data_IF_115692676207
#
_entry.id   IF_115692676207
#
_cell.length_a   1.000
_cell.length_b   1.000
_cell.length_c   1.000
_cell.angle_alpha   90.00
_cell.angle_beta   90.00
_cell.angle_gamma   90.00
#
_symmetry.space_group_name_H-M   'P 1'
#
loop_
_entity.id
_entity.type
_entity.pdbx_description
1 polymer ?
#
# COMPACT_ATOMS: atom_id res chain seq x y z
N UNK A 1 -10.02 12.64 10.42
CA UNK A 1 -9.65 11.19 9.83
C UNK A 1 -10.24 10.01 10.56
N UNK A 2 -10.61 9.15 9.83
CA UNK A 2 -11.58 7.85 10.07
C UNK A 2 -10.51 7.14 10.69
N UNK A 3 -10.58 6.27 11.64
CA UNK A 3 -9.98 4.64 12.31
C UNK A 3 -10.34 3.80 11.20
N UNK A 4 -9.88 3.27 10.17
CA UNK A 4 -10.48 2.04 10.21
C UNK A 4 -9.51 0.77 10.38
N UNK A 5 -10.52 -0.47 10.58
CA UNK A 5 -9.67 -1.28 11.06
C UNK A 5 -8.84 -2.30 9.95
N UNK A 6 -7.90 -2.84 9.72
CA UNK A 6 -6.36 -3.02 9.09
C UNK A 6 -7.88 -4.04 8.44
N UNK A 7 -7.18 -4.06 6.85
CA UNK A 7 -8.05 -5.08 5.72
C UNK A 7 -7.63 -6.55 6.26
N UNK A 8 -9.66 -7.81 6.13
CA UNK A 8 -9.25 -9.18 7.01
C UNK A 8 -8.48 -9.55 6.30
N UNK A 9 -8.28 -9.24 4.36
CA UNK A 9 -7.43 -10.25 3.94
C UNK A 9 -6.34 -10.01 3.58
N UNK A 10 -5.36 -11.05 3.68
CA UNK A 10 -4.12 -10.86 3.16
C UNK A 10 -3.40 -11.15 2.29
N UNK A 11 -2.07 -10.51 1.41
CA UNK A 11 -1.20 -11.06 0.47
C UNK A 11 -1.43 -12.43 0.02
N UNK A 12 -1.44 -13.22 0.76
CA UNK A 12 -1.42 -14.75 0.72
C UNK A 12 -3.15 -15.50 -0.19
N UNK A 13 -4.02 -14.28 0.25
CA UNK A 13 -5.47 -14.67 -0.57
C UNK A 13 -5.68 -14.28 -1.76
N UNK A 14 -4.73 -13.33 -1.79
CA UNK A 14 -5.04 -12.80 -3.61
C UNK A 14 -3.66 -12.52 -4.37
N UNK A 15 -2.68 -12.84 -3.76
CA UNK A 15 -1.23 -13.26 -4.81
C UNK A 15 -1.46 -14.11 -5.91
N UNK A 16 -2.43 -15.16 -5.80
CA UNK A 16 -2.17 -16.29 -7.04
C UNK A 16 -3.11 -15.33 -7.98
N UNK A 17 -4.24 -14.92 -7.59
CA UNK A 17 -5.37 -14.43 -8.47
C UNK A 17 -5.02 -13.30 -8.52
N UNK A 18 -3.75 -12.23 -8.36
CA UNK A 18 -3.36 -11.30 -9.03
C UNK A 18 -2.08 -11.75 -10.45
N UNK A 19 -1.57 -12.95 -10.22
CA UNK A 19 -0.52 -13.14 -10.91
C UNK A 19 -1.63 -13.82 -12.32
N UNK A 20 -2.97 -14.08 -12.31
CA UNK A 20 -3.72 -14.95 -13.55
C UNK A 20 -2.95 -14.10 -14.84
N UNK A 21 -2.61 -14.83 -15.67
CA UNK A 21 -2.91 -14.34 -17.18
C UNK A 21 -1.40 -13.74 -17.09
N UNK A 22 -0.50 -13.57 -16.22
CA UNK A 22 0.90 -13.21 -16.05
C UNK A 22 1.55 -14.49 -17.42
N UNK A 23 2.59 -14.04 -18.76
CA UNK A 23 2.92 -14.84 -19.24
C UNK A 23 4.43 -15.23 -19.27
N UNK A 24 4.67 -14.24 -20.28
CA UNK A 24 6.63 -14.46 -20.12
C UNK A 24 6.80 -12.94 -20.76
N UNK A 25 8.41 -12.49 -19.91
CA UNK A 25 9.16 -11.35 -20.28
C UNK A 25 10.26 -11.91 -21.27
N UNK A 26 10.80 -10.85 -22.14
CA UNK A 26 11.87 -11.02 -23.12
C UNK A 26 12.75 -9.78 -22.63
N UNK A 27 13.88 -10.35 -22.20
CA UNK A 27 14.73 -9.41 -22.28
C UNK A 27 16.00 -8.90 -23.59
N UNK A 28 16.38 -7.69 -23.61
CA UNK A 28 17.18 -7.62 -24.58
C UNK A 28 18.41 -8.52 -24.82
N UNK A 29 18.73 -9.02 -24.09
CA UNK A 29 19.85 -10.11 -24.59
C UNK A 29 19.07 -11.21 -25.65
N UNK A 30 18.04 -11.05 -25.66
CA UNK A 30 17.38 -12.58 -25.86
C UNK A 30 16.71 -14.02 -25.23
N UNK A 31 17.16 -13.60 -23.66
CA UNK A 31 16.67 -14.27 -22.68
C UNK A 31 15.22 -14.37 -21.98
N UNK A 32 14.55 -15.47 -21.75
CA UNK A 32 12.71 -15.47 -21.84
C UNK A 32 12.56 -16.24 -20.50
N UNK A 33 12.22 -14.73 -19.62
CA UNK A 33 11.29 -16.00 -18.35
C UNK A 33 10.00 -16.03 -18.13
N UNK A 34 9.50 -17.21 -17.40
CA UNK A 34 8.06 -17.11 -17.05
C UNK A 34 7.56 -16.33 -16.21
N UNK A 35 7.32 -15.43 -16.51
CA UNK A 35 7.25 -14.19 -15.47
C UNK A 35 6.46 -14.27 -14.17
N UNK A 36 5.39 -15.11 -14.79
CA UNK A 36 4.37 -16.11 -13.51
C UNK A 36 5.36 -16.80 -12.51
N UNK A 37 6.39 -17.37 -12.62
CA UNK A 37 7.60 -17.91 -11.92
C UNK A 37 7.93 -17.31 -11.37
N UNK A 38 8.85 -16.09 -11.75
CA UNK A 38 9.58 -15.01 -11.02
C UNK A 38 8.74 -14.50 -10.14
N UNK A 39 7.54 -14.22 -10.56
CA UNK A 39 6.68 -13.37 -9.42
C UNK A 39 6.32 -14.64 -7.97
N UNK A 40 5.46 -15.37 -8.46
CA UNK A 40 5.41 -16.46 -7.47
C UNK A 40 6.95 -16.72 -6.71
N UNK A 41 8.08 -17.35 -7.10
CA UNK A 41 9.00 -17.05 -6.34
C UNK A 41 9.32 -16.15 -5.19
N UNK A 42 8.55 -14.55 -5.50
CA UNK A 42 8.98 -13.82 -4.83
C UNK A 42 7.51 -13.97 -3.22
N UNK A 43 7.25 -14.51 -3.23
CA UNK A 43 5.78 -15.03 -2.47
C UNK A 43 6.26 -14.97 -0.93
N UNK A 44 6.94 -16.08 -0.85
CA UNK A 44 7.81 -16.03 0.99
C UNK A 44 8.14 -14.49 1.11
N UNK A 45 9.35 -13.75 0.62
CA UNK A 45 9.68 -13.18 0.72
C UNK A 45 8.50 -11.72 1.03
N UNK A 46 7.45 -11.25 0.00
CA UNK A 46 6.30 -10.71 0.31
C UNK A 46 5.59 -10.92 1.27
N UNK A 47 5.39 -12.04 1.70
CA UNK A 47 4.53 -12.69 2.89
C UNK A 47 5.70 -12.17 4.58
N UNK A 48 6.71 -11.92 4.09
CA UNK A 48 7.60 -11.67 5.31
C UNK A 48 7.44 -10.26 5.36
N UNK A 49 7.55 -9.59 4.31
CA UNK A 49 7.23 -8.24 4.08
C UNK A 49 6.19 -7.64 4.98
N UNK A 50 5.30 -8.02 4.31
CA UNK A 50 3.98 -8.08 4.90
C UNK A 50 3.76 -8.33 6.48
N UNK A 51 4.37 -8.90 6.78
CA UNK A 51 4.25 -9.44 8.69
C UNK A 51 5.17 -8.08 9.56
N UNK A 52 6.35 -8.04 8.63
CA UNK A 52 7.39 -6.66 9.22
C UNK A 52 6.34 -5.36 9.33
N UNK A 53 5.40 -5.33 7.69
CA UNK A 53 4.55 -4.21 8.24
C UNK A 53 3.95 -4.07 9.10
N UNK A 54 2.90 -5.21 9.30
CA UNK A 54 1.85 -5.17 10.63
C UNK A 54 2.75 -4.73 11.42
N UNK A 55 4.26 -5.34 11.96
CA UNK A 55 4.75 -4.69 13.00
C UNK A 55 5.03 -3.71 13.58
N UNK A 56 6.13 -2.98 12.29
CA UNK A 56 6.30 -1.61 12.28
C UNK A 56 5.01 -1.10 12.18
N UNK A 57 3.92 -0.90 11.77
CA UNK A 57 2.75 -0.39 11.64
C UNK A 57 2.10 0.66 13.35
N UNK A 58 2.00 -1.13 13.78
CA UNK A 58 1.63 -1.13 15.11
C UNK A 58 2.50 -0.12 16.69
N UNK A 59 3.47 -0.70 15.91
CA UNK A 59 5.09 0.05 16.77
C UNK A 59 5.58 1.75 16.45
N UNK A 60 4.59 2.42 15.03
CA UNK A 60 4.88 3.37 14.68
C UNK A 60 6.07 3.87 14.18
N UNK A 61 6.76 2.46 13.48
CA UNK A 61 7.99 2.34 13.00
C UNK A 61 8.24 2.48 11.76
N UNK A 62 7.42 2.49 10.87
CA UNK A 62 7.19 1.91 9.48
C UNK A 62 8.65 2.88 8.71
N UNK A 63 8.81 3.86 9.60
CA UNK A 63 10.70 5.06 8.78
C UNK A 63 11.46 3.75 8.68
N UNK A 64 11.52 2.69 9.93
CA UNK A 64 13.03 1.93 9.89
C UNK A 64 12.68 0.84 8.48
N UNK A 65 11.59 1.00 7.75
CA UNK A 65 11.47 0.17 6.83
C UNK A 65 12.73 0.46 5.71
N UNK A 66 13.08 -0.73 4.79
CA UNK A 66 14.38 -0.21 4.13
C UNK A 66 13.29 0.06 2.39
N UNK A 67 14.39 0.99 1.70
CA UNK A 67 13.71 1.31 0.11
C UNK A 67 14.42 0.64 -0.61
N UNK A 68 14.11 -0.25 -1.69
CA UNK A 68 14.37 -1.09 -2.51
C UNK A 68 14.05 -0.40 -3.67
N UNK A 69 15.26 -0.91 -4.56
CA UNK A 69 15.23 -0.92 -6.18
C UNK A 69 14.54 -1.79 -7.03
N UNK A 70 14.66 -3.03 -6.15
CA UNK A 70 14.36 -4.23 -6.89
C UNK A 70 14.04 -5.79 -5.78
N UNK A 71 13.40 -6.63 -6.39
CA UNK A 71 12.87 -7.38 -5.41
C UNK A 71 13.87 -9.16 -5.92
N UNK A 72 14.59 -8.98 -7.10
CA UNK A 72 15.24 -9.95 -7.45
C UNK A 72 16.00 -9.38 -8.39
N UNK A 73 16.95 -10.62 -9.27
CA UNK A 73 17.54 -10.50 -9.93
C UNK A 73 16.44 -9.92 -11.57
N UNK A 74 15.67 -10.42 -11.50
CA UNK A 74 14.90 -10.41 -13.22
C UNK A 74 13.44 -9.34 -12.45
N UNK A 75 12.95 -9.46 -11.65
CA UNK A 75 11.69 -8.19 -10.79
C UNK A 75 12.40 -6.89 -10.17
N UNK A 76 12.32 -5.88 -10.76
CA UNK A 76 12.85 -4.74 -10.05
C UNK A 76 11.43 -3.90 -9.43
N UNK A 77 11.41 -2.82 -9.14
CA UNK A 77 10.14 -1.51 -8.72
C UNK A 77 9.20 -1.51 -9.76
N UNK A 78 9.75 -1.62 -10.93
CA UNK A 78 8.94 -0.81 -12.36
C UNK A 78 7.91 -2.32 -12.84
N UNK A 79 8.20 -3.24 -12.37
CA UNK A 79 7.75 -4.68 -12.78
C UNK A 79 6.77 -4.90 -11.70
N UNK A 80 7.05 -4.70 -9.97
CA UNK A 80 5.96 -4.00 -9.27
C UNK A 80 4.66 -2.92 -9.28
N UNK A 81 5.42 -2.32 -9.78
CA UNK A 81 4.82 -1.37 -10.04
C UNK A 81 3.45 -1.60 -11.49
N UNK A 82 4.53 -2.25 -12.24
CA UNK A 82 3.23 -2.99 -13.18
C UNK A 82 2.02 -3.93 -12.60
N UNK A 83 2.85 -4.97 -11.46
CA UNK A 83 2.08 -5.72 -11.52
C UNK A 83 1.14 -5.16 -10.83
N UNK A 84 0.89 -4.33 -9.73
CA UNK A 84 -0.43 -3.17 -9.32
C UNK A 84 -1.10 -2.49 -10.57
N UNK A 85 -0.94 -1.58 -11.51
CA UNK A 85 -1.59 -1.53 -12.41
C UNK A 85 -1.89 -2.46 -13.49
N UNK A 86 -1.48 -3.01 -14.07
CA UNK A 86 -2.13 -3.95 -14.76
C UNK A 86 -2.52 -5.37 -14.26
N UNK A 87 -2.45 -6.02 -13.42
CA UNK A 87 -3.12 -6.99 -12.80
C UNK A 87 -3.43 -6.61 -11.17
N UNK A 88 -3.70 -6.19 -10.27
CA UNK A 88 -4.00 -5.58 -9.07
C UNK A 88 -5.68 -4.61 -9.29
N UNK A 89 -5.20 -3.61 -10.24
CA UNK A 89 -6.34 -2.79 -10.73
C UNK A 89 -7.23 -3.83 -11.85
N UNK A 90 -7.11 -4.62 -12.08
CA UNK A 90 -7.75 -5.77 -13.40
C UNK A 90 -7.92 -6.39 -12.83
N UNK A 91 -7.36 -7.46 -12.60
CA UNK A 91 -7.55 -9.39 -12.26
C UNK A 91 -7.74 -9.16 -10.82
N UNK A 92 -7.05 -8.69 -10.34
CA UNK A 92 -7.19 -8.27 -8.73
C UNK A 92 -8.48 -7.07 -8.34
N UNK A 93 -9.73 -6.82 -9.61
CA UNK A 93 -10.02 -5.83 -9.59
C UNK A 93 -10.90 -6.40 -8.34
N UNK A 94 -11.39 -7.49 -7.70
CA UNK A 94 -12.58 -7.66 -6.75
C UNK A 94 -11.67 -6.87 -5.74
N UNK A 95 -10.63 -7.66 -5.46
CA UNK A 95 -9.85 -6.53 -3.84
C UNK A 95 -9.41 -5.39 -3.93
N UNK A 96 -9.50 -4.80 -5.06
CA UNK A 96 -9.27 -2.98 -4.56
C UNK A 96 -10.56 -2.54 -4.65
N UNK A 97 -11.65 -2.95 -4.99
CA UNK A 97 -13.13 -2.48 -5.11
C UNK A 97 -13.77 -2.99 -3.58
N UNK A 98 -12.97 -3.93 -2.59
CA UNK A 98 -12.95 -4.34 -1.41
C UNK A 98 -12.83 -3.46 -0.53
N UNK A 99 -11.48 -2.97 -0.70
CA UNK A 99 -10.55 -2.26 0.06
C UNK A 99 -11.22 -0.84 -0.18
N UNK A 100 -11.81 -0.36 -1.46
CA UNK A 100 -11.76 1.22 -1.83
C UNK A 100 -13.35 1.81 -0.61
N UNK A 101 -14.23 -0.07 -0.50
CA UNK A 101 -15.55 0.28 0.19
C UNK A 101 -15.51 0.48 1.56
N UNK A 102 -14.30 -0.04 1.98
CA UNK A 102 -14.09 -0.18 3.85
C UNK A 102 -14.28 1.06 4.33
N UNK A 103 -14.59 2.47 3.85
CA UNK A 103 -14.41 3.47 4.68
C UNK A 103 -16.31 3.93 4.60
N UNK A 104 -17.31 4.35 5.75
CA UNK A 104 -17.96 4.30 6.04
C UNK A 104 -18.90 5.37 5.34
N UNK A 105 -19.91 5.10 4.47
CA UNK A 105 -20.66 6.13 3.52
C UNK A 105 -19.82 6.75 2.26
N UNK A 106 -18.56 5.21 2.13
CA UNK A 106 -17.63 6.11 1.05
C UNK A 106 -16.53 7.24 1.33
N UNK A 107 -16.71 7.77 2.82
CA UNK A 107 -15.72 9.04 2.94
C UNK A 107 -14.53 8.98 2.98
N UNK A 108 -13.43 9.63 2.38
CA UNK A 108 -12.31 9.60 2.31
C UNK A 108 -11.08 9.49 3.97
N UNK A 109 -11.10 8.05 5.00
CA UNK A 109 -10.84 8.44 6.13
C UNK A 109 -9.63 9.83 6.51
N UNK A 110 -8.73 10.32 5.47
CA UNK A 110 -7.64 11.39 5.71
C UNK A 110 -8.41 12.57 6.04
N UNK A 111 -9.25 12.92 5.34
CA UNK A 111 -10.32 14.57 5.01
C UNK A 111 -11.55 14.37 5.79
N UNK A 112 -12.31 13.29 5.52
CA UNK A 112 -13.31 13.11 6.25
C UNK A 112 -14.33 13.77 5.70
N UNK A 113 -14.30 14.29 4.62
CA UNK A 113 -15.21 15.09 3.71
C UNK A 113 -15.39 14.87 2.46
N UNK A 114 -14.45 13.99 1.74
CA UNK A 114 -14.80 13.68 0.39
C UNK A 114 -14.95 12.23 -0.25
N UNK A 115 -15.68 11.54 -1.13
CA UNK A 115 -16.13 10.50 -1.69
C UNK A 115 -14.58 9.61 -1.95
N UNK A 116 -14.50 8.60 -1.46
CA UNK A 116 -13.25 7.49 -2.16
C UNK A 116 -13.23 7.70 -3.24
N UNK A 117 -12.31 7.55 -3.87
CA UNK A 117 -11.89 7.47 -5.16
C UNK A 117 -11.10 6.13 -5.55
N UNK A 118 -10.17 6.56 -4.85
CA UNK A 118 -8.46 5.40 -5.30
C UNK A 118 -8.05 4.74 -4.14
N UNK A 119 -7.28 3.92 -4.36
CA UNK A 119 -6.39 3.48 -2.91
C UNK A 119 -5.28 4.29 -2.74
N UNK A 120 -4.57 5.06 -2.45
CA UNK A 120 -3.05 5.60 -1.91
C UNK A 120 -2.49 4.64 -1.39
N UNK A 121 -0.77 4.14 -1.62
CA UNK A 121 0.35 3.37 -1.12
C UNK A 121 0.56 4.03 -0.37
N UNK A 122 0.68 3.41 1.09
CA UNK A 122 0.94 4.68 2.61
C UNK A 122 2.40 4.57 2.47
N UNK A 123 3.63 3.41 2.29
CA UNK A 123 4.98 3.67 1.45
C UNK A 123 4.69 3.41 0.22
N UNK A 124 5.39 4.34 -0.70
CA UNK A 124 5.62 4.58 -1.99
C UNK A 124 5.67 3.26 -2.77
N UNK A 125 4.98 2.96 -3.32
CA UNK A 125 5.29 1.35 -4.41
C UNK A 125 6.74 1.59 -5.80
N UNK A 126 7.25 3.13 -5.28
CA UNK A 126 8.53 3.18 -5.93
C UNK A 126 9.49 2.94 -5.51
N UNK A 127 9.79 3.43 -4.05
CA UNK A 127 10.43 3.08 -2.90
C UNK A 127 10.56 1.72 -2.25
N UNK A 128 9.49 1.46 -2.25
CA UNK A 128 8.60 0.20 -1.13
C UNK A 128 8.27 -0.87 -2.26
N UNK A 129 8.68 -1.45 -3.49
CA UNK A 129 8.13 -2.11 -4.18
C UNK A 129 7.55 -3.21 -3.85
N UNK A 130 8.41 -3.80 -2.70
CA UNK A 130 7.44 -4.89 -1.65
C UNK A 130 6.09 -4.95 -1.08
N UNK A 131 5.76 -3.95 -0.85
CA UNK A 131 4.32 -3.32 -0.75
C UNK A 131 3.38 -2.93 -1.24
N UNK A 132 3.96 -3.10 -2.55
CA UNK A 132 3.32 -2.37 -3.76
C UNK A 132 1.65 -3.17 -4.05
N UNK A 133 1.29 -4.71 -3.62
CA UNK A 133 0.28 -5.31 -3.64
C UNK A 133 -0.23 -5.50 -2.57
N UNK A 134 0.40 -4.90 -1.24
CA UNK A 134 0.21 -5.89 0.33
C UNK A 134 -1.00 -5.03 0.67
N UNK A 135 -2.05 -5.64 1.03
CA UNK A 135 -3.82 -4.92 1.46
C UNK A 135 -3.66 -3.48 2.29
N UNK A 136 -2.65 -4.25 3.50
CA UNK A 136 -2.44 -2.74 4.82
C UNK A 136 -1.43 -1.67 3.90
N UNK A 137 -0.65 -1.67 3.15
CA UNK A 137 -0.16 -0.56 2.64
C UNK A 137 -1.21 0.19 1.25
N UNK A 138 -2.33 -0.37 0.92
CA UNK A 138 -3.16 0.26 0.66
C UNK A 138 -4.72 1.33 1.19
N UNK A 139 -4.29 2.66 1.27
CA UNK A 139 -5.36 3.00 2.02
C UNK A 139 -6.71 3.91 0.95
N UNK A 140 -7.65 3.20 0.97
CA UNK A 140 -9.00 4.16 0.48
C UNK A 140 -8.94 5.41 0.65
N UNK A 141 -8.87 6.52 -0.53
CA UNK A 141 -9.19 7.88 -0.14
C UNK A 141 -9.07 8.62 -1.90
N UNK A 142 -9.63 9.87 -1.29
CA UNK A 142 -9.98 10.97 -2.29
C UNK A 142 -8.67 11.19 -2.79
N UNK A 143 -9.14 11.50 -4.71
CA UNK A 143 -7.81 12.19 -5.05
C UNK A 143 -6.58 13.17 -4.74
N UNK A 144 -7.60 14.27 -3.69
CA UNK A 144 -6.68 15.22 -3.14
C UNK A 144 -5.58 14.92 -2.49
N UNK A 145 -6.49 13.76 -1.78
CA UNK A 145 -5.76 13.21 -0.36
C UNK A 145 -4.19 12.61 -0.81
N UNK A 146 -4.24 11.82 -1.95
CA UNK A 146 -3.30 11.08 -2.25
C UNK A 146 -2.56 12.01 -3.24
N UNK A 147 -2.76 13.22 -3.45
CA UNK A 147 -2.01 13.89 -4.78
C UNK A 147 -1.57 14.83 -3.74
N UNK A 148 -2.29 15.38 -2.58
CA UNK A 148 -1.17 16.02 -1.65
C UNK A 148 -0.13 15.43 -0.70
N UNK A 149 -0.66 14.06 -0.53
CA UNK A 149 0.86 13.33 0.07
C UNK A 149 2.15 13.12 -0.39
N UNK A 150 1.90 12.89 -2.08
CA UNK A 150 2.90 12.54 -2.76
C UNK A 150 3.94 11.60 -2.37
N UNK A 151 4.69 11.06 -3.14
CA UNK A 151 5.86 10.15 -3.05
C UNK A 151 6.66 10.98 -2.22
N UNK A 152 6.42 11.21 -0.84
CA UNK A 152 7.44 12.17 0.29
C UNK A 152 8.40 10.59 0.73
N UNK A 153 9.48 10.74 0.70
CA UNK A 153 10.57 9.38 1.47
C UNK A 153 10.33 9.70 2.95
N UNK A 154 10.42 8.66 3.58
CA UNK A 154 10.36 8.94 5.07
C UNK A 154 11.49 8.23 5.32
N UNK A 155 12.09 8.94 6.23
CA UNK A 155 13.49 9.10 6.63
C UNK A 155 13.92 9.10 7.87
N UNK A 156 12.50 9.50 8.62
CA UNK A 156 11.96 9.86 10.07
C UNK A 156 10.68 9.53 10.78
N UNK A 157 10.27 9.65 11.86
CA UNK A 157 8.81 9.57 12.23
C UNK A 157 7.89 10.76 12.29
N UNK A 158 8.69 12.06 12.06
CA UNK A 158 8.18 12.83 11.85
C UNK A 158 7.83 13.16 9.58
N UNK A 159 8.18 12.10 9.10
CA UNK A 159 7.53 12.30 7.90
C UNK A 159 6.25 11.34 7.71
N UNK A 160 6.07 10.82 8.50
CA UNK A 160 5.04 9.72 8.46
C UNK A 160 3.56 10.57 8.82
N UNK A 161 2.43 10.41 7.50
CA UNK A 161 1.80 11.00 7.64
C UNK A 161 0.55 9.74 9.09
N UNK A 162 -0.51 10.46 9.26
CA UNK A 162 -1.31 9.47 10.50
C UNK A 162 -2.04 8.61 8.87
N UNK A 163 -1.73 6.72 9.93
CA UNK A 163 -2.43 5.87 8.79
C UNK A 163 -3.68 5.42 9.36
N UNK A 164 -4.39 5.67 8.55
CA UNK A 164 -5.83 5.51 9.18
C UNK A 164 -6.34 3.99 9.38
N UNK A 165 -5.38 3.05 9.25
CA UNK A 165 -5.53 1.77 9.77
C UNK A 165 -4.59 1.15 10.63
N UNK A 166 -4.01 2.16 11.45
CA UNK A 166 -3.38 1.78 12.52
C UNK A 166 -3.33 3.21 13.49
N UNK A 167 -3.46 3.83 13.42
CA UNK A 167 -3.59 5.58 14.36
C UNK A 167 -5.26 5.50 14.65
N UNK A 168 -5.55 5.19 15.51
CA UNK A 168 -6.87 5.23 16.01
C UNK A 168 -6.56 6.52 17.01
N UNK A 169 -6.93 8.02 16.43
CA UNK A 169 -6.96 8.68 16.81
C UNK A 169 -8.20 9.19 18.02
N UNK A 170 -8.95 8.12 18.01
CA UNK A 170 -10.45 8.11 19.15
C UNK A 170 -9.88 8.04 20.25
N UNK A 171 -8.86 7.07 20.65
CA UNK A 171 -8.09 6.75 21.72
C UNK A 171 -7.81 7.49 22.65
N UNK A 172 -6.86 8.63 21.86
CA UNK A 172 -6.73 10.03 23.47
C UNK A 172 -7.13 11.52 22.68
N UNK A 173 -6.70 12.23 23.16
CA UNK A 173 -7.12 13.83 23.18
C UNK A 173 -6.23 14.15 22.38
N UNK A 174 -6.27 14.25 21.02
CA UNK A 174 -4.54 15.06 20.65
C UNK A 174 -5.33 16.61 19.98
N UNK A 175 -6.48 16.87 20.13
CA UNK A 175 -7.01 18.11 19.38
C UNK A 175 -7.45 19.32 20.94
N UNK A 176 -6.79 20.34 21.15
CA UNK A 176 -6.43 21.34 21.81
C UNK A 176 -7.12 22.60 21.63
N UNK A 177 -7.78 23.66 21.91
CA UNK A 177 -8.50 24.76 21.33
C UNK A 177 -8.86 25.92 22.77
N UNK A 178 -7.43 26.69 22.07
CA UNK A 178 -6.95 27.71 23.12
C UNK A 178 -8.06 28.97 22.92
N UNK A 179 -8.84 29.79 23.53
CA UNK A 179 -9.47 30.71 23.07
C UNK A 179 -8.78 31.95 23.78
N UNK A 180 -8.58 33.36 23.28
CA UNK A 180 -7.83 34.44 23.47
C UNK A 180 -9.14 35.44 23.50
N UNK A 181 -9.70 35.58 24.52
CA UNK A 181 -10.67 37.11 24.66
C UNK A 181 -9.87 38.50 24.60
N UNK A 182 -10.20 38.89 23.57
CA UNK A 182 -9.47 40.70 23.27
C UNK A 182 -10.44 41.16 23.96
#
# INVERSE_FOLDING_TARGET
MEYLKPPEFKLSEIYDKILMGITKKKEDDGTVYRLFDEYHKLLPCLLEAESDYYSFAEDNKLYLIEERSRMSQVIDSDDMKWLYTQKFLKTGRGFYDKLRARPKNSICPYCGKRDVYELDHYLSKSDYPQYAVTPANLIPCCHRCNHKKLSKKVHGISDLVLNPYFDDINTGQWLFCTFEVQ
#
